data_IF_825732901000
#
_entry.id   IF_825732901000
#
_cell.length_a   1.000
_cell.length_b   1.000
_cell.length_c   1.000
_cell.angle_alpha   90.00
_cell.angle_beta   90.00
_cell.angle_gamma   90.00
#
_symmetry.space_group_name_H-M   'P 1'
#
loop_
_entity.id
_entity.type
_entity.pdbx_description
1 polymer ?
#
# COMPACT_ATOMS: atom_id res chain seq x y z
N UNK A 1 -0.78 14.46 0.58
CA UNK A 1 -0.07 13.01 0.68
C UNK A 1 0.40 12.79 -0.48
N UNK A 2 1.70 11.74 -0.71
CA UNK A 2 2.43 11.78 -1.75
C UNK A 2 2.77 10.48 -1.81
N UNK A 3 2.68 9.59 -2.67
CA UNK A 3 3.64 7.91 -3.47
C UNK A 3 5.04 8.44 -4.18
N UNK A 4 5.61 6.97 -3.72
CA UNK A 4 6.88 6.93 -4.60
C UNK A 4 8.48 7.54 -3.86
N UNK A 5 9.38 6.93 -3.33
CA UNK A 5 10.65 7.11 -2.56
C UNK A 5 11.72 6.70 -3.65
N UNK A 6 13.12 7.33 -4.29
CA UNK A 6 13.93 6.89 -4.94
C UNK A 6 15.31 6.62 -4.36
N UNK A 7 15.85 5.07 -4.83
CA UNK A 7 17.61 4.74 -4.70
C UNK A 7 17.75 4.93 -5.85
N UNK A 8 19.09 4.36 -5.66
CA UNK A 8 19.84 4.68 -6.86
C UNK A 8 19.99 3.21 -8.11
N UNK A 9 19.26 2.40 -7.86
CA UNK A 9 18.84 1.06 -8.76
C UNK A 9 17.67 0.83 -9.02
N UNK A 10 16.84 1.94 -9.47
CA UNK A 10 15.56 1.91 -9.75
C UNK A 10 14.81 0.77 -8.98
N UNK A 11 14.69 0.63 -7.52
CA UNK A 11 13.93 -0.23 -6.24
C UNK A 11 13.41 0.63 -5.89
N UNK A 12 12.23 0.46 -5.52
CA UNK A 12 11.06 1.44 -5.31
C UNK A 12 10.30 0.72 -4.47
N UNK A 13 9.36 1.22 -3.14
CA UNK A 13 8.36 0.76 -2.29
C UNK A 13 7.32 1.87 -2.41
N UNK A 14 6.15 0.94 -2.28
CA UNK A 14 4.94 1.17 -1.96
C UNK A 14 4.83 1.90 -0.70
N UNK A 15 5.01 3.27 -0.38
CA UNK A 15 4.47 3.64 1.06
C UNK A 15 3.87 4.15 1.41
N UNK A 16 3.50 4.46 3.02
CA UNK A 16 2.67 6.33 3.40
C UNK A 16 3.26 6.75 4.04
N UNK A 17 4.05 7.81 4.06
CA UNK A 17 4.79 8.78 4.68
C UNK A 17 3.96 9.99 4.94
N UNK A 18 4.53 10.87 6.17
CA UNK A 18 3.76 12.26 6.65
C UNK A 18 4.16 13.16 5.26
N UNK A 19 3.59 14.04 4.95
CA UNK A 19 4.61 15.07 3.85
C UNK A 19 5.23 16.22 4.63
N UNK A 20 4.55 16.35 6.04
CA UNK A 20 5.01 17.79 6.40
C UNK A 20 6.36 17.17 7.72
N UNK A 21 6.47 15.89 7.57
CA UNK A 21 8.12 15.35 8.54
C UNK A 21 8.90 16.12 7.57
N UNK A 22 10.40 16.67 8.12
CA UNK A 22 11.99 17.14 7.57
C UNK A 22 12.30 15.61 7.65
N UNK A 23 12.03 14.33 7.64
CA UNK A 23 12.88 13.00 7.40
C UNK A 23 11.77 12.25 6.44
N UNK A 24 10.25 12.74 5.80
CA UNK A 24 9.18 12.15 4.95
C UNK A 24 9.07 10.52 6.01
N UNK A 25 8.71 10.74 7.23
CA UNK A 25 8.27 9.73 7.68
C UNK A 25 7.92 8.66 7.13
N UNK A 26 8.27 7.33 7.43
CA UNK A 26 7.38 6.71 6.59
C UNK A 26 6.60 5.93 7.99
N UNK A 27 5.24 5.75 7.45
CA UNK A 27 4.23 5.09 8.63
C UNK A 27 3.70 3.36 8.21
N UNK A 28 3.93 3.26 7.11
CA UNK A 28 3.65 1.81 6.24
C UNK A 28 4.15 1.58 5.24
N UNK A 29 4.35 0.53 4.87
CA UNK A 29 4.91 0.76 3.78
C UNK A 29 4.62 -1.67 3.16
N UNK A 30 3.65 -1.22 1.50
CA UNK A 30 3.62 -2.87 1.32
C UNK A 30 4.24 -3.71 1.52
N UNK A 31 5.62 -3.76 0.74
CA UNK A 31 6.67 -4.64 0.48
C UNK A 31 7.78 -4.49 0.68
N UNK A 32 8.39 -4.59 2.39
CA UNK A 32 9.73 -3.76 2.79
C UNK A 32 10.55 -4.73 2.43
N UNK A 33 10.49 -6.01 1.77
CA UNK A 33 12.04 -6.50 1.47
C UNK A 33 11.63 -7.07 -0.01
N UNK A 34 11.15 -6.45 -0.50
CA UNK A 34 10.85 -6.61 -2.13
C UNK A 34 10.71 -5.51 -2.86
N UNK A 35 11.54 -4.70 -3.13
CA UNK A 35 11.17 -3.37 -3.87
C UNK A 35 10.96 -3.83 -5.48
N UNK A 36 10.37 -2.56 -5.87
CA UNK A 36 9.64 -2.94 -6.93
C UNK A 36 10.34 -2.22 -8.66
N UNK A 37 9.95 -2.17 -9.45
CA UNK A 37 10.58 -0.91 -10.43
C UNK A 37 9.76 0.28 -10.34
N UNK A 38 10.51 1.23 -10.19
CA UNK A 38 9.95 2.31 -10.44
C UNK A 38 8.98 2.90 -11.14
N UNK A 39 9.22 2.33 -12.51
CA UNK A 39 8.43 2.85 -13.47
C UNK A 39 7.61 1.85 -14.16
N UNK A 40 6.52 1.62 -14.19
CA UNK A 40 5.62 0.87 -15.00
C UNK A 40 4.53 -0.42 -13.51
N UNK A 41 5.15 -0.36 -12.49
CA UNK A 41 4.83 -0.98 -10.98
C UNK A 41 3.49 -0.17 -10.64
N UNK A 42 2.73 -0.87 -10.21
CA UNK A 42 1.25 -0.55 -9.89
C UNK A 42 0.38 -0.80 -8.74
N UNK A 43 0.10 -0.38 -7.54
CA UNK A 43 -0.63 -0.10 -6.66
C UNK A 43 -2.31 -0.62 -7.22
N UNK A 44 -2.90 -2.29 -7.40
CA UNK A 44 -4.16 -1.99 -8.16
C UNK A 44 -5.14 -2.71 -7.08
N UNK A 45 -6.63 -1.54 -7.37
CA UNK A 45 -7.86 -2.35 -6.34
C UNK A 45 -8.05 -3.56 -7.33
N UNK A 46 -8.32 -4.46 -7.31
CA UNK A 46 -8.84 -5.74 -7.89
C UNK A 46 -10.40 -5.78 -7.65
N UNK A 47 -11.01 -6.47 -9.13
CA UNK A 47 -12.39 -5.74 -8.67
C UNK A 47 -12.87 -7.46 -7.74
N UNK A 48 -12.15 -8.41 -7.39
CA UNK A 48 -13.02 -9.10 -6.29
C UNK A 48 -12.39 -8.69 -4.81
N UNK A 49 -11.68 -7.16 -4.61
CA UNK A 49 -12.05 -6.48 -3.47
C UNK A 49 -9.83 -6.75 -3.21
N UNK A 50 -9.40 -7.00 -3.79
CA UNK A 50 -8.22 -7.59 -3.37
C UNK A 50 -7.25 -6.05 -4.01
N UNK A 51 -6.38 -5.53 -2.77
CA UNK A 51 -5.26 -5.44 -3.15
C UNK A 51 -3.92 -5.27 -3.63
N UNK A 52 -3.40 -5.03 -4.57
CA UNK A 52 -1.95 -5.97 -5.09
C UNK A 52 -1.22 -4.87 -5.36
N UNK A 53 0.34 -5.04 -5.96
CA UNK A 53 1.13 -4.54 -5.84
C UNK A 53 2.05 -5.30 -6.62
N UNK A 54 1.62 -5.05 -7.87
CA UNK A 54 2.14 -5.82 -9.27
C UNK A 54 3.31 -4.59 -9.62
N UNK A 55 4.66 -5.82 -10.24
CA UNK A 55 5.58 -4.75 -10.87
C UNK A 55 5.45 -4.93 -12.05
N UNK A 56 6.54 -4.28 -12.84
CA UNK A 56 6.59 -4.10 -14.37
C UNK A 56 6.29 -5.43 -15.42
N UNK A 57 6.94 -6.22 -14.86
CA UNK A 57 6.59 -7.94 -15.43
C UNK A 57 5.18 -8.53 -15.33
N UNK A 58 4.11 -7.77 -14.52
CA UNK A 58 2.75 -7.95 -14.36
C UNK A 58 3.22 -9.03 -12.93
N UNK A 59 4.22 -9.69 -12.43
CA UNK A 59 4.33 -10.04 -10.85
C UNK A 59 3.88 -9.65 -9.68
N UNK A 60 2.93 -10.46 -9.50
CA UNK A 60 1.93 -9.90 -7.84
C UNK A 60 3.39 -9.76 -6.56
N UNK A 61 4.07 -8.53 -5.85
CA UNK A 61 5.04 -9.05 -5.29
C UNK A 61 4.47 -9.17 -3.88
N UNK A 62 2.94 -8.29 -3.62
CA UNK A 62 2.83 -8.05 -2.25
C UNK A 62 1.18 -7.77 -2.58
N UNK A 63 0.34 -8.67 -1.62
CA UNK A 63 -1.32 -8.25 -1.76
C UNK A 63 -2.22 -8.37 -0.49
N UNK A 64 -3.18 -7.71 -0.04
CA UNK A 64 -3.65 -7.78 1.23
C UNK A 64 -3.71 -8.99 2.28
N UNK A 65 -4.07 -10.27 1.38
CA UNK A 65 -4.05 -11.08 1.79
C UNK A 65 -5.90 -11.18 2.62
N UNK A 66 -6.92 -10.68 1.72
CA UNK A 66 -7.87 -10.57 2.41
C UNK A 66 -8.64 -12.10 1.88
N UNK A 67 -9.56 -12.62 2.53
CA UNK A 67 -9.94 -13.57 1.54
C UNK A 67 -10.20 -13.38 0.52
N UNK A 68 -10.37 -14.68 -0.95
CA UNK A 68 -10.38 -14.34 -2.33
C UNK A 68 -11.68 -13.44 -2.82
N UNK A 69 -12.49 -13.03 -1.73
CA UNK A 69 -13.76 -12.24 -1.99
C UNK A 69 -13.98 -11.51 -0.53
N UNK A 70 -13.27 -9.79 -1.09
CA UNK A 70 -14.18 -9.31 -0.23
C UNK A 70 -15.11 -8.00 -0.88
N UNK A 71 -16.10 -7.71 -0.34
CA UNK A 71 -17.04 -6.68 -1.23
C UNK A 71 -15.82 -5.25 -1.35
N UNK A 72 -14.96 -5.03 -0.95
CA UNK A 72 -13.83 -3.84 -1.10
C UNK A 72 -14.25 -3.49 -2.46
N UNK A 73 -14.45 -2.06 -2.38
CA UNK A 73 -14.98 -1.29 -3.69
C UNK A 73 -13.78 0.07 -3.85
N UNK A 74 -13.07 0.32 -2.37
CA UNK A 74 -12.16 1.40 -2.43
C UNK A 74 -11.62 1.49 -1.80
N UNK A 75 -10.10 1.71 -1.77
CA UNK A 75 -9.25 2.40 -1.08
C UNK A 75 -9.35 3.98 -0.81
N UNK A 76 -8.95 3.88 0.99
CA UNK A 76 -9.41 5.56 1.53
C UNK A 76 -7.87 5.44 2.37
N UNK A 77 -7.11 6.14 2.17
CA UNK A 77 -5.84 6.84 3.25
C UNK A 77 -6.22 8.29 3.75
N UNK A 78 -6.73 7.59 5.01
CA UNK A 78 -7.05 8.37 6.50
C UNK A 78 -6.12 9.57 6.69
N UNK A 79 -6.16 10.98 7.33
CA UNK A 79 -4.94 11.83 8.05
C UNK A 79 -4.15 11.15 8.73
N UNK A 80 -4.42 10.08 9.46
CA UNK A 80 -3.49 9.37 10.38
C UNK A 80 -2.43 8.70 9.54
N UNK A 81 -2.64 8.66 8.41
CA UNK A 81 -1.77 7.58 7.66
C UNK A 81 -2.40 6.25 7.54
N UNK A 82 -3.42 5.91 7.99
CA UNK A 82 -3.64 4.41 8.02
C UNK A 82 -4.58 4.54 6.74
N UNK A 83 -3.86 3.43 5.28
CA UNK A 83 -4.87 2.98 4.50
C UNK A 83 -5.86 1.72 4.62
N UNK A 84 -6.73 2.30 4.69
CA UNK A 84 -7.81 1.28 4.54
C UNK A 84 -8.46 0.70 3.02
N UNK A 85 -8.55 -0.31 3.06
CA UNK A 85 -10.11 -0.67 2.66
C UNK A 85 -11.65 -0.86 2.70
N UNK A 86 -12.64 -0.42 2.02
CA UNK A 86 -13.65 -0.27 2.35
C UNK A 86 -14.65 -0.68 1.31
N UNK A 87 -15.79 -1.43 1.84
CA UNK A 87 -17.33 -1.73 0.87
C UNK A 87 -18.03 -0.82 0.84
N UNK A 88 -19.08 -0.50 -0.19
CA UNK A 88 -20.41 0.58 -0.27
C UNK A 88 -20.96 0.60 0.84
N UNK A 89 -20.83 0.29 1.79
CA UNK A 89 -21.66 0.15 3.01
C UNK A 89 -20.76 0.80 4.16
N UNK A 90 -19.02 1.18 3.77
CA UNK A 90 -18.33 1.62 4.71
C UNK A 90 -17.73 0.72 5.76
N UNK A 91 -18.05 -0.49 5.59
CA UNK A 91 -16.91 -1.48 6.42
C UNK A 91 -15.88 -1.37 5.95
N UNK A 92 -15.01 -1.34 6.99
CA UNK A 92 -13.28 -1.75 7.38
C UNK A 92 -13.21 -3.05 6.52
N UNK A 93 -12.64 -3.31 5.67
CA UNK A 93 -12.42 -4.99 5.16
C UNK A 93 -10.75 -5.19 5.42
N UNK A 94 -9.44 -4.38 5.71
CA UNK A 94 -8.44 -4.49 5.22
C UNK A 94 -7.72 -2.95 5.82
N UNK A 95 -6.91 -3.15 6.89
CA UNK A 95 -6.25 -1.64 7.52
C UNK A 95 -5.23 -1.92 7.63
N UNK A 96 -4.13 -1.07 6.96
CA UNK A 96 -2.43 -1.18 6.92
C UNK A 96 -2.13 -1.28 8.29
N UNK A 97 -2.80 -0.44 9.61
CA UNK A 97 -2.24 -0.81 10.68
C UNK A 97 -2.14 -1.96 11.29
N UNK A 98 -2.57 -2.95 10.77
CA UNK A 98 -3.29 -4.34 11.29
C UNK A 98 -1.88 -5.32 10.84
N UNK A 99 -0.85 -4.57 9.84
CA UNK A 99 0.16 -4.45 9.25
C UNK A 99 1.43 -3.93 9.04
N UNK A 100 1.79 -3.60 10.60
CA UNK A 100 3.13 -2.73 10.91
C UNK A 100 4.46 -2.85 9.94
N UNK A 101 4.78 -2.04 9.59
CA UNK A 101 5.83 -2.22 8.60
C UNK A 101 7.17 -1.34 9.15
N UNK A 102 7.01 -0.51 10.03
CA UNK A 102 8.53 0.11 10.68
C UNK A 102 7.70 1.37 11.59
N UNK A 103 6.68 1.31 12.16
CA UNK A 103 6.46 1.81 13.35
C UNK A 103 6.20 0.94 15.12
N UNK A 104 7.22 0.87 15.41
CA UNK A 104 7.17 0.42 16.57
C UNK A 104 5.74 1.02 17.40
N UNK A 105 5.30 -0.03 18.40
CA UNK A 105 4.19 0.66 19.67
C UNK A 105 4.63 1.55 20.15
#
# INVERSE_FOLDING_TARGET
MRSIFYNHTNAYWFAVWFTNSKDRTVVWTANRHKPVNGRGSKMTLQRNGVMVLSNVDGTIVWETNTTSSTDANRAVLFNTGNLVLKNEKDVILWQSFDYPTDTQR
#
